data_IF_586707263783
#
_entry.id   IF_586707263783
#
_cell.length_a   1.000
_cell.length_b   1.000
_cell.length_c   1.000
_cell.angle_alpha   90.00
_cell.angle_beta   90.00
_cell.angle_gamma   90.00
#
_symmetry.space_group_name_H-M   'P 1'
#
loop_
_entity.id
_entity.type
_entity.pdbx_description
1 polymer ?
#
# COMPACT_ATOMS: atom_id res chain seq x y z
N UNK A 1 -1.36 13.79 -36.25
CA UNK A 1 -1.60 12.73 -35.41
C UNK A 1 -0.58 13.51 -34.05
N UNK A 2 -0.65 14.03 -33.03
CA UNK A 2 -0.55 14.33 -31.91
C UNK A 2 0.30 12.94 -30.78
N UNK A 3 1.39 12.70 -30.68
CA UNK A 3 2.02 12.12 -30.22
C UNK A 3 1.45 12.80 -28.66
N UNK A 4 0.79 12.59 -28.14
CA UNK A 4 0.50 12.29 -26.50
C UNK A 4 1.57 11.90 -25.77
N UNK A 5 2.19 12.35 -25.15
CA UNK A 5 3.76 11.68 -24.42
C UNK A 5 3.09 10.32 -23.45
N UNK A 6 2.79 8.97 -23.76
CA UNK A 6 2.68 8.20 -22.79
C UNK A 6 3.00 8.82 -21.23
N UNK A 7 1.77 9.09 -20.62
CA UNK A 7 1.95 9.22 -19.10
C UNK A 7 2.81 8.22 -18.42
N UNK A 8 3.80 8.34 -17.71
CA UNK A 8 4.24 7.38 -16.80
C UNK A 8 3.53 6.89 -15.83
N UNK A 9 3.02 5.66 -15.45
CA UNK A 9 2.11 5.52 -14.85
C UNK A 9 2.61 5.32 -13.49
N UNK A 10 1.04 6.34 -12.89
CA UNK A 10 0.94 6.29 -11.82
C UNK A 10 1.92 5.42 -10.70
N UNK A 11 2.93 5.54 -9.99
CA UNK A 11 3.16 5.02 -9.09
C UNK A 11 2.77 3.91 -7.95
N UNK A 12 1.43 4.55 -7.97
CA UNK A 12 0.84 4.16 -6.64
C UNK A 12 -0.56 3.20 -7.55
N UNK A 13 -0.80 3.37 -8.63
CA UNK A 13 -1.46 2.75 -9.31
C UNK A 13 -0.71 1.61 -9.69
N UNK A 14 0.80 1.73 -10.11
CA UNK A 14 1.32 0.04 -10.59
C UNK A 14 1.35 -0.44 -9.05
N UNK A 15 1.73 -0.13 -8.01
CA UNK A 15 1.63 -1.12 -6.68
C UNK A 15 0.39 -1.02 -5.97
N UNK A 16 -0.48 -0.38 -6.53
CA UNK A 16 -2.16 -0.98 -6.12
C UNK A 16 -2.32 -2.19 -7.65
N UNK A 17 -1.60 -1.90 -8.65
CA UNK A 17 -2.13 -3.54 -9.60
C UNK A 17 -1.43 -4.19 -9.04
N UNK A 18 -0.15 -4.56 -8.51
CA UNK A 18 0.81 -5.59 -8.03
C UNK A 18 0.31 -6.23 -6.71
N UNK A 19 -0.39 -4.98 -5.84
CA UNK A 19 -0.94 -5.36 -4.92
C UNK A 19 -2.62 -6.27 -5.55
N UNK A 20 -3.08 -5.44 -5.81
CA UNK A 20 -4.44 -6.55 -6.33
C UNK A 20 -4.21 -7.53 -6.71
N UNK A 21 -3.04 -8.50 -7.60
CA UNK A 21 -2.66 -9.42 -7.81
C UNK A 21 -2.06 -10.16 -7.24
N UNK A 22 -1.21 -9.86 -5.91
CA UNK A 22 -0.97 -10.59 -4.85
C UNK A 22 -1.85 -10.84 -4.01
N UNK A 23 -2.98 -10.04 -3.60
CA UNK A 23 -4.17 -10.10 -2.77
C UNK A 23 -5.18 -11.30 -3.44
N UNK A 24 -5.39 -10.74 -5.09
CA UNK A 24 -6.55 -11.78 -5.58
C UNK A 24 -5.48 -13.04 -5.23
N UNK A 25 -4.52 -13.12 -5.53
CA UNK A 25 -3.64 -14.70 -5.59
C UNK A 25 -3.75 -15.23 -4.34
N UNK A 26 -3.47 -14.59 -3.18
CA UNK A 26 -3.65 -15.02 -2.20
C UNK A 26 -4.76 -15.31 -1.63
N UNK A 27 -5.98 -14.40 -1.87
CA UNK A 27 -7.33 -14.82 -1.68
C UNK A 27 -7.80 -15.89 -2.72
N UNK A 28 -7.19 -15.89 -3.92
CA UNK A 28 -7.79 -17.20 -5.04
C UNK A 28 -7.43 -18.48 -4.37
N UNK A 29 -5.81 -19.27 -4.07
CA UNK A 29 -5.54 -19.63 -4.25
C UNK A 29 -4.23 -20.68 -3.78
N UNK A 30 -3.60 -19.35 -2.49
CA UNK A 30 -2.99 -19.65 -2.14
C UNK A 30 -2.50 -19.81 -0.39
N UNK A 31 -3.99 -20.85 -0.11
CA UNK A 31 -3.86 -21.43 0.76
C UNK A 31 -3.84 -22.62 0.87
N UNK A 32 -3.44 -23.61 0.54
CA UNK A 32 -2.91 -25.19 0.31
C UNK A 32 -2.20 -24.91 1.65
N UNK A 33 -2.40 -24.98 2.78
CA UNK A 33 -2.15 -24.87 4.13
C UNK A 33 -1.09 -25.98 3.93
N UNK A 34 -0.63 -26.64 3.00
CA UNK A 34 0.17 -28.24 2.53
C UNK A 34 1.61 -27.37 2.01
N UNK A 35 1.04 -26.31 1.25
CA UNK A 35 2.27 -25.72 0.26
C UNK A 35 3.65 -25.21 1.45
N UNK A 36 4.34 -25.47 1.11
CA UNK A 36 5.47 -25.40 2.08
C UNK A 36 5.57 -24.17 3.02
N UNK A 37 5.67 -24.22 3.89
CA UNK A 37 5.73 -22.78 5.58
C UNK A 37 6.59 -22.05 4.93
N UNK A 38 7.87 -22.39 4.29
CA UNK A 38 9.09 -21.16 3.80
C UNK A 38 8.38 -20.37 2.47
N UNK A 39 7.19 -20.51 1.78
CA UNK A 39 6.35 -20.22 0.78
C UNK A 39 5.57 -18.91 0.98
N UNK A 40 4.71 -19.47 2.28
CA UNK A 40 3.84 -18.60 3.05
C UNK A 40 4.54 -17.64 3.57
N UNK A 41 5.30 -17.83 4.16
CA UNK A 41 6.06 -16.89 5.08
C UNK A 41 6.95 -15.89 4.14
N UNK A 42 7.19 -16.21 2.66
CA UNK A 42 8.17 -15.53 1.73
C UNK A 42 6.71 -14.42 1.18
N UNK A 43 5.72 -15.04 0.88
CA UNK A 43 4.85 -14.32 0.17
C UNK A 43 4.39 -13.25 1.40
N UNK A 44 4.02 -13.08 2.57
CA UNK A 44 3.65 -12.55 3.73
C UNK A 44 4.69 -11.46 3.81
N UNK A 45 6.00 -11.55 3.60
CA UNK A 45 7.33 -11.22 3.94
C UNK A 45 7.03 -10.24 2.36
N UNK A 46 6.67 -10.75 1.36
CA UNK A 46 6.38 -9.90 0.11
C UNK A 46 5.75 -8.84 -0.08
N UNK A 47 4.16 -9.01 0.51
CA UNK A 47 3.06 -8.14 1.01
C UNK A 47 3.37 -6.94 1.78
N UNK A 48 3.93 -7.70 2.86
CA UNK A 48 4.53 -6.65 3.90
C UNK A 48 5.39 -5.36 2.97
N UNK A 49 6.63 -5.76 2.59
CA UNK A 49 7.17 -5.07 1.96
C UNK A 49 7.10 -3.68 1.08
N UNK A 50 5.75 -4.59 -0.36
CA UNK A 50 4.95 -3.78 -1.60
C UNK A 50 3.90 -3.07 -0.66
N UNK A 51 3.39 -3.35 0.62
CA UNK A 51 2.64 -2.50 1.68
C UNK A 51 3.50 -1.34 2.57
N UNK A 52 4.75 -1.31 2.34
CA UNK A 52 5.48 -0.46 3.08
C UNK A 52 6.20 0.51 1.86
N UNK A 53 6.43 -0.03 0.98
CA UNK A 53 6.44 0.85 -0.26
C UNK A 53 5.41 1.78 -0.86
N UNK A 54 4.29 0.95 -0.75
CA UNK A 54 3.56 2.08 -1.18
C UNK A 54 2.68 3.22 -0.13
N UNK A 55 3.22 3.67 0.91
CA UNK A 55 3.12 4.00 1.83
C UNK A 55 3.98 5.21 1.91
N UNK A 56 5.18 4.83 1.42
CA UNK A 56 5.85 6.08 0.79
C UNK A 56 6.14 6.67 -0.51
N UNK A 57 5.01 6.56 -1.02
CA UNK A 57 4.80 6.83 -2.49
C UNK A 57 4.10 8.35 -2.47
N UNK A 58 4.15 9.79 -2.78
CA UNK A 58 3.04 10.42 -2.97
C UNK A 58 1.97 10.09 -4.27
N UNK A 59 0.53 9.54 -3.69
CA UNK A 59 -0.41 10.02 -4.77
C UNK A 59 -0.13 10.07 -6.36
N UNK A 60 -0.71 9.77 -7.67
CA UNK A 60 -0.69 10.69 -8.56
C UNK A 60 -2.13 10.82 -8.90
N UNK A 61 -3.41 10.11 -8.25
CA UNK A 61 -4.64 9.99 -8.70
C UNK A 61 -5.76 9.87 -7.43
N UNK A 62 -6.81 9.88 -7.81
CA UNK A 62 -7.86 9.71 -7.01
C UNK A 62 -7.43 8.10 -6.53
N UNK A 63 -7.77 7.60 -7.30
CA UNK A 63 -7.62 5.69 -6.58
C UNK A 63 -6.27 5.63 -6.34
N UNK A 64 -5.36 6.23 -6.29
CA UNK A 64 -3.83 5.91 -5.78
C UNK A 64 -4.13 6.23 -4.14
N UNK A 65 -4.55 7.75 -3.96
CA UNK A 65 -4.99 8.37 -2.74
C UNK A 65 -5.67 7.14 -1.90
N UNK A 66 -7.03 6.85 -2.36
CA UNK A 66 -7.81 5.95 -1.85
C UNK A 66 -7.36 4.25 -1.43
N UNK A 67 -6.26 4.26 -2.40
CA UNK A 67 -5.60 3.01 -2.06
C UNK A 67 -4.42 3.42 -0.63
N UNK A 68 -3.95 4.33 -0.63
CA UNK A 68 -2.95 4.79 0.25
C UNK A 68 -3.88 4.98 1.71
N UNK A 69 -5.06 5.32 1.60
CA UNK A 69 -5.89 5.71 3.09
C UNK A 69 -6.43 4.52 3.48
N UNK A 70 -6.65 3.76 2.79
CA UNK A 70 -6.76 1.81 3.06
C UNK A 70 -5.44 1.34 3.65
N UNK A 71 -4.50 1.78 3.24
CA UNK A 71 -3.54 1.26 3.92
C UNK A 71 -3.01 1.80 5.01
N UNK A 72 -3.13 3.00 5.32
CA UNK A 72 -2.62 3.61 6.44
C UNK A 72 -3.89 3.24 7.48
N UNK A 73 -5.08 3.04 7.50
CA UNK A 73 -5.74 2.58 7.77
C UNK A 73 -5.69 1.09 8.46
N UNK A 74 -5.33 0.17 7.72
CA UNK A 74 -4.98 -0.89 7.83
C UNK A 74 -3.75 -1.32 8.34
N UNK A 75 -2.46 -0.58 8.42
CA UNK A 75 -1.39 -0.47 9.27
C UNK A 75 -2.20 0.42 10.43
N UNK A 76 -2.85 0.96 11.02
CA UNK A 76 -3.44 1.68 12.20
C UNK A 76 -3.50 0.43 12.90
N UNK A 77 -4.85 -0.03 12.15
CA UNK A 77 -5.87 -1.37 12.51
C UNK A 77 -5.02 -2.72 13.43
N UNK A 78 -3.75 -3.02 12.53
CA UNK A 78 -3.18 -3.53 12.99
C UNK A 78 -2.37 -2.91 14.78
N UNK A 79 -1.56 -2.12 14.53
CA UNK A 79 -0.90 -1.17 15.89
C UNK A 79 -1.94 -1.41 16.54
N UNK A 80 -3.11 -1.54 16.57
CA UNK A 80 -4.14 -1.68 17.84
C UNK A 80 -3.91 -3.01 18.24
N UNK A 81 -3.46 -3.98 17.81
CA UNK A 81 -3.76 -5.43 18.41
C UNK A 81 -2.99 -4.99 19.61
N UNK A 82 -3.60 -5.41 21.05
CA UNK A 82 -3.00 -5.97 22.07
C UNK A 82 -1.61 -6.65 22.38
N UNK A 83 -2.33 -7.96 21.85
CA UNK A 83 -0.77 -8.72 21.37
C UNK A 83 0.62 -8.29 20.54
N UNK A 84 0.85 -7.14 19.86
CA UNK A 84 1.20 -7.33 19.08
C UNK A 84 2.56 -6.85 19.37
N UNK A 85 3.76 -7.19 19.50
CA UNK A 85 5.03 -6.73 20.05
C UNK A 85 5.21 -5.00 19.61
N UNK A 86 6.05 -4.45 20.38
CA UNK A 86 6.56 -2.88 20.77
C UNK A 86 7.40 -2.28 19.32
N UNK A 87 7.98 -3.46 18.84
CA UNK A 87 8.73 -2.94 17.96
C UNK A 87 8.06 -3.41 16.23
N UNK A 88 7.08 -4.24 16.20
CA UNK A 88 6.38 -4.22 15.50
C UNK A 88 4.97 -3.41 14.99
N UNK A 89 4.64 -3.07 16.40
CA UNK A 89 3.26 -1.50 16.82
C UNK A 89 4.38 -0.22 16.07
N UNK A 90 5.08 -0.16 16.85
CA UNK A 90 6.22 1.33 16.12
C UNK A 90 6.23 1.07 14.74
N UNK A 91 6.71 0.24 14.37
CA UNK A 91 7.18 -0.17 12.84
C UNK A 91 5.53 0.01 11.59
N UNK A 92 4.29 -0.25 12.51
CA UNK A 92 3.30 -0.16 11.94
C UNK A 92 2.58 1.56 11.50
N UNK A 93 2.78 2.31 12.69
CA UNK A 93 2.72 3.38 13.06
C UNK A 93 3.35 4.44 12.76
N UNK A 94 4.56 4.03 12.08
CA UNK A 94 6.02 4.60 11.25
C UNK A 94 4.79 4.73 10.18
N UNK A 95 4.94 3.36 9.66
CA UNK A 95 4.27 3.80 7.65
C UNK A 95 3.03 4.25 7.90
N UNK A 96 1.98 3.97 9.11
CA UNK A 96 0.66 4.96 8.71
C UNK A 96 0.81 6.17 8.87
N UNK A 97 2.20 6.94 9.94
CA UNK A 97 1.85 8.43 9.81
C UNK A 97 3.27 8.72 8.50
N UNK A 98 3.77 8.17 7.62
CA UNK A 98 4.50 8.03 6.24
C UNK A 98 3.03 8.55 5.32
N UNK A 99 2.66 7.43 4.96
CA UNK A 99 1.47 7.19 4.58
C UNK A 99 0.29 8.69 4.33
N UNK A 100 0.01 8.51 5.67
CA UNK A 100 -0.90 10.22 6.00
C UNK A 100 -0.09 11.33 5.79
N UNK A 101 0.88 11.78 5.70
CA UNK A 101 1.64 12.77 5.30
C UNK A 101 2.24 12.92 3.68
N UNK A 102 2.06 11.81 2.95
CA UNK A 102 2.16 11.61 1.82
C UNK A 102 0.38 11.85 0.98
N UNK A 103 -0.62 10.97 1.39
CA UNK A 103 -2.18 11.61 1.43
C UNK A 103 -1.98 13.06 1.66
N UNK A 104 -2.04 13.57 2.64
CA UNK A 104 -2.20 15.56 3.33
C UNK A 104 -1.87 15.83 2.02
N UNK A 105 -0.33 15.33 1.39
CA UNK A 105 0.30 16.55 0.56
C UNK A 105 -0.11 16.36 -0.72
N UNK A 106 -0.99 14.89 -1.28
CA UNK A 106 -1.80 14.96 -2.57
C UNK A 106 -2.77 15.91 -2.00
N UNK A 107 -3.69 15.81 -1.23
CA UNK A 107 -4.96 16.42 -1.35
C UNK A 107 -4.87 18.01 -0.98
N UNK A 108 -3.90 18.75 -0.61
CA UNK A 108 -3.56 19.94 -0.74
C UNK A 108 -3.07 20.16 -1.90
N UNK A 109 -2.32 19.30 -2.70
CA UNK A 109 -1.70 19.75 -4.44
C UNK A 109 -3.14 19.64 -5.02
N UNK A 110 -4.08 18.71 -4.87
CA UNK A 110 -5.08 18.70 -5.75
C UNK A 110 -6.01 20.42 -5.58
N UNK A 111 -6.14 20.65 -3.97
CA UNK A 111 -7.28 21.76 -3.51
C UNK A 111 -6.59 22.95 -4.41
N UNK A 112 -5.16 23.10 -4.49
CA UNK A 112 -4.35 24.12 -5.04
C UNK A 112 -4.30 23.94 -7.20
N UNK A 113 -4.78 22.41 -7.09
CA UNK A 113 -4.77 22.70 -8.80
C UNK A 113 -6.37 23.11 -9.25
N UNK A 114 -7.27 23.19 -8.28
CA UNK A 114 -9.11 23.28 -8.09
C UNK A 114 -9.67 24.79 -8.36
N UNK A 115 -8.04 25.68 -7.41
CA UNK A 115 -8.40 27.13 -7.63
C UNK A 115 -7.66 27.73 -8.65
#
# INVERSE_FOLDING_TARGET
>A
MTDQPLTAPCPVAALATDWAILDDQIAGGWVDVTAEPGLALALDALRNAVMARAVGVTAGSVSGAAFQAWLVGLHVSIADDPELDEDARARHLRLAAEGARHLLRYLTTLRLSAD
#
